data_IF_071454775399
#
_entry.id   IF_071454775399
#
_cell.length_a   1.000
_cell.length_b   1.000
_cell.length_c   1.000
_cell.angle_alpha   90.00
_cell.angle_beta   90.00
_cell.angle_gamma   90.00
#
_symmetry.space_group_name_H-M   'P 1'
#
loop_
_entity.id
_entity.type
_entity.pdbx_description
1 polymer ?
#
# COMPACT_ATOMS: atom_id res chain seq x y z
N UNK A 1 -1.60 -7.97 13.89
CA UNK A 1 -0.65 -7.76 12.74
C UNK A 1 -1.50 -6.91 11.70
N UNK A 2 -0.52 -6.52 10.42
CA UNK A 2 -0.65 -5.89 9.29
C UNK A 2 -0.33 -6.81 8.40
N UNK A 3 -0.73 -6.86 7.49
CA UNK A 3 -0.82 -7.50 6.15
C UNK A 3 -0.68 -6.41 4.82
N UNK A 4 0.17 -6.38 4.06
CA UNK A 4 0.17 -5.59 2.85
C UNK A 4 1.00 -5.91 1.62
N UNK A 5 -0.56 -6.43 1.24
CA UNK A 5 -0.60 -7.22 -0.17
C UNK A 5 -0.40 -6.58 -1.30
N UNK A 6 0.50 -6.70 -2.10
CA UNK A 6 0.78 -6.21 -3.48
C UNK A 6 0.17 -6.91 -4.34
N UNK A 7 -1.21 -6.60 -5.45
CA UNK A 7 -1.27 -7.53 -6.58
C UNK A 7 -1.39 -7.06 -7.62
N UNK A 8 -0.85 -7.05 -8.87
CA UNK A 8 -0.54 -6.75 -9.96
C UNK A 8 -2.00 -6.77 -10.72
N UNK A 9 -2.10 -5.88 -11.95
CA UNK A 9 -3.42 -5.79 -12.12
C UNK A 9 -3.05 -5.15 -14.01
N UNK A 10 -3.85 -6.26 -14.81
CA UNK A 10 -3.85 -5.90 -16.13
C UNK A 10 -4.73 -4.76 -16.54
N UNK A 11 -5.81 -4.16 -15.32
CA UNK A 11 -6.16 -2.85 -15.93
C UNK A 11 -7.01 -2.53 -14.60
N UNK A 12 -7.67 -1.14 -14.26
CA UNK A 12 -8.35 -0.81 -13.31
C UNK A 12 -9.56 -1.10 -13.14
N UNK A 13 -10.26 -2.16 -12.35
CA UNK A 13 -11.58 -2.34 -12.31
C UNK A 13 -11.52 -4.30 -12.41
N UNK A 14 -10.22 -4.78 -13.04
CA UNK A 14 -10.04 -6.23 -13.10
C UNK A 14 -9.84 -6.80 -11.27
N UNK A 15 -9.81 -8.18 -11.33
CA UNK A 15 -9.67 -9.11 -9.83
C UNK A 15 -8.15 -8.55 -10.05
N UNK A 16 -8.02 -8.43 -8.75
CA UNK A 16 -6.32 -9.05 -8.27
C UNK A 16 -6.01 -9.94 -8.76
N UNK A 17 -4.74 -10.07 -9.50
CA UNK A 17 -4.16 -11.33 -9.40
C UNK A 17 -4.53 -12.62 -8.43
N UNK A 18 -4.59 -14.07 -8.84
CA UNK A 18 -4.71 -14.66 -7.82
C UNK A 18 -3.46 -14.46 -6.80
N UNK A 19 -2.50 -14.50 -6.96
CA UNK A 19 -1.01 -14.29 -6.45
C UNK A 19 -0.64 -13.12 -5.62
N UNK A 20 -0.50 -12.63 -4.96
CA UNK A 20 0.31 -11.32 -4.59
C UNK A 20 1.78 -11.42 -5.60
N UNK A 21 1.91 -10.02 -5.87
CA UNK A 21 3.84 -10.00 -6.33
C UNK A 21 4.09 -9.51 -5.34
N UNK A 22 4.14 -9.52 -4.01
CA UNK A 22 4.98 -9.47 -3.01
C UNK A 22 3.43 -9.66 -1.64
N UNK A 23 4.06 -10.20 -0.61
CA UNK A 23 3.74 -9.53 0.92
C UNK A 23 4.30 -9.14 2.07
N UNK A 24 4.01 -8.29 2.22
CA UNK A 24 5.13 -7.40 3.56
C UNK A 24 4.28 -7.93 4.93
N UNK A 25 4.30 -8.17 5.98
CA UNK A 25 3.66 -8.00 7.19
C UNK A 25 4.48 -7.93 8.51
N UNK A 26 4.23 -7.32 9.33
CA UNK A 26 4.48 -6.70 10.30
C UNK A 26 3.34 -5.96 11.08
N UNK A 27 4.23 -5.35 12.22
CA UNK A 27 3.28 -4.52 13.61
C UNK A 27 4.26 -3.40 13.70
N UNK A 28 3.62 -2.27 13.96
CA UNK A 28 4.71 -1.45 14.67
C UNK A 28 3.90 -0.65 15.72
N UNK A 29 4.56 -0.92 17.32
CA UNK A 29 4.07 -0.29 18.70
C UNK A 29 5.35 0.92 18.72
N UNK A 30 4.35 1.84 19.02
CA UNK A 30 5.44 2.75 19.78
C UNK A 30 5.89 2.75 21.16
N UNK A 31 7.01 3.25 21.67
CA UNK A 31 7.68 2.64 22.63
C UNK A 31 6.55 4.11 24.16
N UNK A 32 5.87 4.63 23.82
CA UNK A 32 5.33 5.36 24.80
C UNK A 32 3.96 4.90 24.59
N UNK A 33 3.32 3.36 23.84
CA UNK A 33 2.33 3.13 23.71
C UNK A 33 1.39 4.30 22.99
N UNK A 34 1.30 4.90 22.29
CA UNK A 34 0.74 5.35 21.69
C UNK A 34 0.20 4.66 20.18
N UNK A 35 -1.19 4.96 19.72
CA UNK A 35 -1.43 3.79 18.78
C UNK A 35 -1.08 4.72 17.19
N UNK A 36 -0.18 4.55 16.18
CA UNK A 36 -0.30 4.52 15.20
C UNK A 36 -1.62 4.95 13.99
N UNK A 37 -1.69 5.83 13.10
CA UNK A 37 -2.62 5.91 12.41
C UNK A 37 -2.51 4.32 11.79
N UNK A 38 -3.50 4.14 10.89
CA UNK A 38 -3.51 2.92 9.62
C UNK A 38 -2.14 3.40 8.50
N UNK A 39 -2.23 4.24 8.07
CA UNK A 39 -1.17 4.80 7.27
C UNK A 39 -0.26 4.81 7.93
N UNK A 40 0.11 5.46 9.11
CA UNK A 40 1.07 5.80 9.56
C UNK A 40 2.26 4.52 9.93
N UNK A 41 0.99 3.32 10.41
CA UNK A 41 1.62 1.78 10.36
C UNK A 41 2.57 0.89 9.34
N UNK A 42 1.34 1.43 7.92
CA UNK A 42 1.79 1.21 6.82
C UNK A 42 2.61 1.67 6.75
N UNK A 43 3.36 2.58 6.91
CA UNK A 43 4.52 3.61 6.25
C UNK A 43 5.18 3.25 6.93
N UNK A 44 5.95 2.81 8.33
CA UNK A 44 6.78 2.37 9.24
C UNK A 44 6.48 1.11 8.87
N UNK A 45 5.94 0.13 8.40
CA UNK A 45 6.06 -1.24 8.01
C UNK A 45 6.99 -1.30 6.77
N UNK A 46 6.74 -0.68 5.89
CA UNK A 46 7.41 -0.45 4.50
C UNK A 46 8.63 0.14 4.59
N UNK A 47 8.58 1.23 5.72
CA UNK A 47 10.11 1.53 5.53
C UNK A 47 11.49 0.63 6.48
N UNK A 48 10.65 -0.27 6.98
CA UNK A 48 11.44 -1.27 7.67
C UNK A 48 12.20 -2.65 6.87
N UNK A 49 10.21 -2.44 5.84
CA UNK A 49 10.67 -4.08 4.63
C UNK A 49 11.60 -3.37 4.02
N UNK A 50 12.26 -1.82 3.15
CA UNK A 50 13.01 -1.95 2.12
C UNK A 50 14.41 -1.26 2.83
N UNK A 51 13.92 -1.12 4.28
CA UNK A 51 15.65 -0.86 4.67
C UNK A 51 16.36 -2.48 4.81
N UNK A 52 15.30 -3.63 4.23
CA UNK A 52 16.20 -5.02 4.48
C UNK A 52 16.10 -5.81 3.19
N UNK A 53 14.81 -5.55 2.64
CA UNK A 53 14.16 -6.45 1.24
C UNK A 53 14.27 -5.71 0.14
N UNK A 54 14.37 -5.65 -1.08
CA UNK A 54 13.45 -5.34 -2.26
C UNK A 54 12.67 -6.13 -2.42
N UNK A 55 11.38 -5.52 -3.36
CA UNK A 55 10.19 -5.85 -3.54
C UNK A 55 10.36 -5.90 -5.12
N UNK A 56 9.70 -7.05 -5.79
CA UNK A 56 9.89 -7.26 -7.38
C UNK A 56 8.93 -5.54 -7.81
N UNK A 57 9.98 -5.20 -9.03
CA UNK A 57 9.04 -3.84 -9.77
C UNK A 57 7.40 -4.51 -10.40
N UNK A 58 6.41 -3.61 -10.51
CA UNK A 58 5.48 -4.30 -10.81
C UNK A 58 5.40 -4.13 -12.34
N UNK A 59 4.94 -5.69 -13.13
CA UNK A 59 5.01 -5.92 -14.44
C UNK A 59 4.28 -4.91 -14.99
N UNK A 60 2.89 -4.86 -15.02
CA UNK A 60 1.96 -3.61 -15.08
C UNK A 60 1.98 -2.49 -14.45
N UNK A 61 1.39 -1.58 -15.49
CA UNK A 61 1.40 0.11 -14.83
C UNK A 61 -0.14 0.27 -14.19
N UNK A 62 -1.00 -1.03 -13.71
CA UNK A 62 -1.77 -0.81 -12.58
C UNK A 62 -1.87 -1.90 -11.70
N UNK A 63 -1.92 -1.85 -10.60
CA UNK A 63 -1.49 -2.87 -9.32
C UNK A 63 -2.26 -2.24 -7.86
N UNK A 64 -3.12 -3.17 -6.97
CA UNK A 64 -3.23 -3.13 -6.04
C UNK A 64 -2.95 -3.27 -4.78
N UNK A 65 -3.11 -2.24 -3.61
CA UNK A 65 -2.47 -3.18 -2.49
C UNK A 65 -3.90 -3.35 -1.36
N UNK A 66 -3.84 -4.63 -1.39
CA UNK A 66 -4.76 -4.88 0.00
C UNK A 66 -3.77 -4.92 1.55
N UNK A 67 -4.56 -3.94 2.82
CA UNK A 67 -4.58 -3.69 3.37
C UNK A 67 -5.03 -4.71 4.32
N UNK A 68 -4.67 -5.35 5.43
CA UNK A 68 -5.82 -6.39 6.12
C UNK A 68 -4.77 -6.19 7.53
N UNK A 69 -5.86 -6.42 8.36
CA UNK A 69 -5.28 -6.85 9.87
C UNK A 69 -6.13 -7.70 10.51
N UNK A 70 -5.22 -8.74 10.92
CA UNK A 70 -5.15 -10.10 11.68
C UNK A 70 -5.07 -9.59 13.06
N UNK A 71 -6.42 -9.83 13.96
CA UNK A 71 -6.94 -10.11 15.16
C UNK A 71 -7.38 -11.16 15.69
N UNK A 72 -7.60 -11.50 16.89
CA UNK A 72 -7.88 -12.71 17.40
C UNK A 72 -9.41 -13.95 16.68
N UNK A 73 -10.16 -12.28 16.20
CA UNK A 73 -11.44 -12.74 15.55
C UNK A 73 -11.39 -13.30 14.04
N UNK A 74 -9.69 -13.02 13.37
CA UNK A 74 -10.01 -13.46 12.35
C UNK A 74 -9.26 -11.68 11.51
N UNK A 75 -8.77 -12.47 10.20
CA UNK A 75 -8.58 -11.64 8.81
C UNK A 75 -9.63 -10.38 8.49
N UNK A 76 -9.16 -9.20 8.80
CA UNK A 76 -10.23 -8.28 8.28
C UNK A 76 -9.66 -7.37 7.17
N UNK A 77 -9.75 -6.90 6.39
CA UNK A 77 -9.85 -5.87 4.87
C UNK A 77 -9.95 -4.44 6.05
N UNK A 78 -8.79 -3.74 5.87
CA UNK A 78 -9.40 -2.23 6.75
C UNK A 78 -8.99 -1.33 5.45
N UNK A 79 -8.09 -1.65 4.26
CA UNK A 79 -8.27 -0.36 3.02
C UNK A 79 -7.75 -1.43 1.46
N UNK A 80 -7.84 -0.63 0.81
CA UNK A 80 -7.54 -1.22 -0.46
C UNK A 80 -7.13 0.06 -1.04
N UNK A 81 -6.08 0.06 -1.95
CA UNK A 81 -5.34 1.37 -2.57
C UNK A 81 -5.07 0.78 -4.54
N UNK A 82 -5.73 0.81 -4.48
CA UNK A 82 -6.14 1.10 -6.46
C UNK A 82 -4.86 2.07 -7.09
N UNK A 83 -3.88 1.20 -7.97
CA UNK A 83 -2.94 2.47 -8.43
C UNK A 83 -2.79 2.60 -9.63
N UNK A 84 -2.28 3.53 -10.40
CA UNK A 84 -1.98 3.38 -11.98
C UNK A 84 -1.00 4.05 -12.44
N UNK A 85 0.51 4.38 -12.41
CA UNK A 85 1.86 4.30 -13.10
C UNK A 85 1.26 4.67 -14.42
N UNK A 86 1.22 5.74 -14.72
CA UNK A 86 1.73 6.02 -16.35
C UNK A 86 2.82 6.97 -16.20
N UNK A 87 3.69 7.43 -17.52
CA UNK A 87 4.42 8.17 -17.74
C UNK A 87 5.44 8.95 -17.12
N UNK A 88 5.55 7.77 -15.84
CA UNK A 88 6.36 8.38 -14.33
C UNK A 88 6.08 8.86 -13.32
N UNK A 89 4.52 8.64 -14.03
CA UNK A 89 3.19 9.09 -12.48
C UNK A 89 2.56 8.21 -12.26
N UNK A 90 2.04 8.33 -10.83
CA UNK A 90 1.07 7.34 -10.00
C UNK A 90 0.17 7.95 -9.33
N UNK A 91 -1.21 7.27 -9.88
CA UNK A 91 -2.10 8.05 -9.33
C UNK A 91 -2.97 6.69 -8.66
N UNK A 92 -3.42 7.29 -7.06
CA UNK A 92 -3.61 6.10 -6.24
C UNK A 92 -5.19 6.60 -5.97
N UNK A 93 -6.63 5.84 -5.88
CA UNK A 93 -7.44 5.61 -4.82
C UNK A 93 -7.58 4.81 -3.86
N UNK A 94 -8.24 5.46 -2.77
CA UNK A 94 -8.16 4.77 -1.63
C UNK A 94 -9.25 4.12 -1.35
N UNK A 95 -9.61 3.04 -1.46
CA UNK A 95 -11.27 2.61 -0.65
C UNK A 95 -10.93 2.44 0.92
N UNK A 96 -11.24 2.82 1.98
CA UNK A 96 -11.32 2.24 3.58
C UNK A 96 -12.49 1.36 3.54
N UNK A 97 -12.31 0.90 4.50
CA UNK A 97 -13.26 0.32 4.95
C UNK A 97 -14.53 0.88 5.21
N UNK A 98 -15.14 1.92 5.64
CA UNK A 98 -16.18 2.77 5.81
C UNK A 98 -16.91 2.81 4.37
N UNK A 99 -16.38 2.56 3.30
CA UNK A 99 -16.38 3.09 2.02
C UNK A 99 -16.13 3.79 1.41
N UNK A 100 -15.56 4.97 2.18
CA UNK A 100 -14.91 6.25 1.52
C UNK A 100 -14.01 5.74 0.46
N UNK A 101 -14.13 7.04 -0.44
CA UNK A 101 -12.81 6.48 -1.45
C UNK A 101 -12.33 7.80 -1.96
N UNK A 102 -10.97 7.82 -1.76
CA UNK A 102 -10.22 8.87 -2.16
C UNK A 102 -9.35 9.25 -2.68
N UNK A 103 -9.43 10.20 -3.83
CA UNK A 103 -8.44 10.02 -5.24
C UNK A 103 -6.98 10.99 -4.36
N UNK A 104 -5.95 10.40 -4.86
CA UNK A 104 -4.77 10.91 -4.64
C UNK A 104 -4.05 11.43 -5.84
N UNK A 105 -3.68 12.46 -5.67
CA UNK A 105 -2.82 13.32 -6.90
C UNK A 105 -1.52 12.80 -7.08
N UNK A 106 -1.06 12.56 -8.68
CA UNK A 106 0.25 12.22 -8.82
C UNK A 106 1.20 12.46 -7.84
N UNK A 107 1.87 11.38 -8.02
CA UNK A 107 3.34 11.16 -7.04
C UNK A 107 3.95 10.52 -8.54
N UNK A 108 5.39 11.41 -8.51
CA UNK A 108 6.39 10.39 -9.24
C UNK A 108 7.34 9.36 -9.40
N UNK A 109 7.37 8.84 -9.68
CA UNK A 109 7.59 6.99 -9.75
C UNK A 109 8.21 7.19 -10.84
N UNK A 110 10.07 6.95 -10.16
CA UNK A 110 11.11 6.27 -10.94
C UNK A 110 10.61 4.91 -11.75
N UNK A 111 10.85 4.53 -12.74
CA UNK A 111 10.97 3.25 -13.63
C UNK A 111 11.26 2.23 -13.23
N UNK A 112 12.02 2.34 -12.41
CA UNK A 112 13.35 1.49 -11.38
C UNK A 112 12.75 1.29 -9.52
N UNK A 113 11.75 1.85 -9.43
CA UNK A 113 11.13 2.01 -8.03
C UNK A 113 10.53 -0.05 -7.81
N UNK A 114 10.55 -0.32 -7.13
CA UNK A 114 10.17 -1.57 -7.20
C UNK A 114 8.62 -1.40 -6.16
N UNK A 115 7.39 -1.92 -6.02
CA UNK A 115 6.38 -1.96 -5.92
C UNK A 115 5.78 -1.53 -4.73
N UNK A 116 7.10 -1.74 -3.37
CA UNK A 116 6.83 -1.65 -1.86
C UNK A 116 7.47 -0.07 -1.76
N UNK A 117 8.20 0.55 -3.14
CA UNK A 117 8.91 2.02 -2.64
C UNK A 117 7.59 2.59 -3.20
N UNK A 118 6.88 2.44 -4.24
CA UNK A 118 6.22 3.15 -4.82
C UNK A 118 4.90 3.02 -3.96
N UNK A 119 4.05 2.08 -3.02
CA UNK A 119 3.18 2.17 -2.55
C UNK A 119 3.17 3.01 -1.42
N UNK A 120 5.13 3.01 -0.95
CA UNK A 120 5.46 4.14 0.57
C UNK A 120 5.50 5.50 -0.12
N UNK A 121 5.69 5.68 -1.20
CA UNK A 121 5.50 7.06 -1.58
C UNK A 121 4.42 7.43 -1.94
N UNK A 122 3.34 6.86 -1.95
CA UNK A 122 1.98 7.24 -2.23
C UNK A 122 1.23 7.47 -0.67
N UNK A 123 1.71 6.81 0.27
CA UNK A 123 1.36 6.59 1.90
C UNK A 123 2.01 7.67 2.31
N UNK A 124 3.27 8.23 2.01
CA UNK A 124 4.08 9.60 2.43
C UNK A 124 2.96 10.95 2.29
N UNK A 125 2.30 10.59 0.76
CA UNK A 125 1.50 11.74 0.30
C UNK A 125 0.41 11.88 1.03
N UNK A 126 -0.39 10.76 1.52
CA UNK A 126 -1.65 10.89 1.96
C UNK A 126 -1.65 11.15 3.48
N UNK A 127 -0.77 10.60 4.11
CA UNK A 127 -0.47 11.20 5.76
C UNK A 127 0.11 12.77 5.60
N UNK A 128 0.66 13.29 4.41
CA UNK A 128 1.46 15.23 4.43
C UNK A 128 -0.34 15.69 4.08
N UNK A 129 -1.13 14.69 3.53
CA UNK A 129 -2.66 15.39 3.24
C UNK A 129 -3.78 15.10 4.39
N UNK A 130 -3.10 14.79 5.21
CA UNK A 130 -3.91 14.74 6.53
C UNK A 130 -4.58 13.74 6.47
N UNK A 131 -4.74 12.43 5.81
CA UNK A 131 -5.22 11.33 5.77
C UNK A 131 -5.09 10.34 6.66
#
# INVERSE_FOLDING_TARGET
>A
MLTIAIYDRDDLGGNPSHEPLCEVEGCVVRHDGQRLSLLEEVCKVLEMCLDKYSTPTPPTDCFTVLIKRSRRSGTELVARIDLVARNGRTNASVLLEHGECVGVESVHVDPDDDAATIVLQIVKQLIAKGW
#
